data_IF_080073964891
#
_entry.id   IF_080073964891
#
_cell.length_a   1.000
_cell.length_b   1.000
_cell.length_c   1.000
_cell.angle_alpha   90.00
_cell.angle_beta   90.00
_cell.angle_gamma   90.00
#
_symmetry.space_group_name_H-M   'P 1'
#
loop_
_entity.id
_entity.type
_entity.pdbx_description
1 polymer ?
#
# COMPACT_ATOMS: atom_id res chain seq x y z
N UNK A 1 31.41 -59.21 -14.72
CA UNK A 1 31.16 -58.21 -15.62
C UNK A 1 29.75 -58.12 -15.92
N UNK A 2 28.97 -56.97 -15.15
CA UNK A 2 27.35 -55.94 -15.24
C UNK A 2 27.95 -54.97 -14.56
N UNK A 3 27.71 -53.63 -15.65
CA UNK A 3 27.21 -52.10 -15.04
C UNK A 3 26.12 -52.41 -15.42
N UNK A 4 25.33 -51.85 -14.18
CA UNK A 4 24.02 -51.17 -14.19
C UNK A 4 24.38 -50.05 -14.59
N UNK A 5 23.24 -49.32 -14.88
CA UNK A 5 23.08 -47.28 -15.50
C UNK A 5 21.98 -47.24 -15.35
N UNK A 6 22.13 -45.86 -15.05
CA UNK A 6 20.44 -44.69 -14.67
C UNK A 6 20.16 -44.62 -13.12
N UNK A 7 20.19 -43.45 -12.67
CA UNK A 7 19.52 -42.49 -13.28
C UNK A 7 20.20 -41.10 -12.70
N UNK A 8 20.33 -40.18 -13.33
CA UNK A 8 20.01 -38.48 -13.03
C UNK A 8 19.06 -38.02 -12.55
N UNK A 9 19.13 -37.84 -11.65
CA UNK A 9 17.59 -37.04 -11.07
C UNK A 9 18.11 -35.20 -11.52
N UNK A 10 17.14 -34.67 -12.35
CA UNK A 10 17.32 -33.43 -12.84
C UNK A 10 16.52 -32.92 -11.28
N UNK A 11 16.80 -31.82 -10.44
CA UNK A 11 16.11 -31.02 -9.71
C UNK A 11 16.33 -29.46 -10.00
N UNK A 12 14.80 -29.29 -10.57
CA UNK A 12 14.22 -27.80 -10.76
C UNK A 12 14.19 -27.44 -10.03
N UNK A 13 15.07 -26.39 -10.08
CA UNK A 13 15.46 -25.20 -8.87
C UNK A 13 14.14 -24.18 -9.02
N UNK A 14 13.14 -24.30 -8.04
CA UNK A 14 12.38 -22.69 -8.20
C UNK A 14 12.36 -21.70 -7.48
N UNK A 15 12.95 -20.79 -8.62
CA UNK A 15 13.41 -19.64 -8.10
C UNK A 15 12.40 -18.44 -7.26
N UNK A 16 12.37 -18.57 -5.91
CA UNK A 16 11.39 -17.39 -5.61
C UNK A 16 12.01 -15.93 -6.18
N UNK A 17 11.24 -14.99 -6.24
CA UNK A 17 11.33 -13.87 -6.43
C UNK A 17 11.30 -12.68 -5.24
N UNK A 18 11.99 -12.81 -4.54
CA UNK A 18 11.58 -11.78 -3.09
C UNK A 18 11.32 -9.97 -3.51
N UNK A 19 10.49 -9.85 -3.86
CA UNK A 19 10.54 -8.39 -3.93
C UNK A 19 10.71 -7.63 -2.94
N UNK A 20 12.66 -7.43 -2.30
CA UNK A 20 12.31 -5.76 -1.79
C UNK A 20 11.87 -4.74 -1.94
N UNK A 21 10.90 -4.46 -0.94
CA UNK A 21 10.25 -3.18 -1.14
C UNK A 21 11.44 -1.91 -0.14
N UNK A 22 11.97 -1.09 -1.07
CA UNK A 22 12.81 -0.21 -0.24
C UNK A 22 11.68 0.45 0.15
N UNK A 23 12.18 1.31 1.14
CA UNK A 23 11.59 2.16 2.18
C UNK A 23 13.01 3.28 1.90
N UNK A 24 12.58 4.26 1.03
CA UNK A 24 13.31 5.63 0.98
C UNK A 24 12.69 6.43 1.97
N UNK A 25 13.78 6.88 3.12
CA UNK A 25 13.12 7.73 4.02
C UNK A 25 13.47 9.27 2.68
N UNK A 26 13.00 9.73 2.30
CA UNK A 26 12.17 11.40 2.26
C UNK A 26 11.49 11.46 1.69
N UNK A 27 10.35 11.78 2.32
CA UNK A 27 8.80 11.80 1.48
C UNK A 27 7.88 10.34 1.42
N UNK A 28 7.11 10.11 2.33
CA UNK A 28 6.21 8.94 1.73
C UNK A 28 5.34 9.16 0.56
N UNK A 29 6.12 8.52 -0.65
CA UNK A 29 5.11 8.53 -1.57
C UNK A 29 4.49 7.08 -2.32
N UNK A 30 2.80 7.28 -2.11
CA UNK A 30 1.90 6.22 -2.41
C UNK A 30 1.94 5.77 -3.95
N UNK A 31 1.44 5.41 -4.60
CA UNK A 31 0.90 4.98 -5.94
C UNK A 31 -0.38 4.00 -6.13
N UNK A 32 -1.69 4.04 -6.23
CA UNK A 32 -2.68 4.03 -6.14
C UNK A 32 -3.13 3.55 -7.45
N UNK A 33 -2.35 2.10 -8.42
CA UNK A 33 -2.99 1.61 -9.63
C UNK A 33 -4.52 1.22 -9.72
N UNK A 34 -5.20 1.57 -10.72
CA UNK A 34 -6.77 1.13 -10.75
C UNK A 34 -6.83 -0.25 -10.31
N UNK A 35 -7.83 -0.53 -9.66
CA UNK A 35 -8.03 -1.84 -9.37
C UNK A 35 -7.42 -2.71 -8.17
N UNK A 36 -6.37 -2.50 -8.34
CA UNK A 36 -5.15 -2.85 -7.29
C UNK A 36 -4.87 -2.35 -5.58
N UNK A 37 -5.38 -3.12 -4.97
CA UNK A 37 -5.03 -2.83 -3.49
C UNK A 37 -3.76 -2.12 -2.95
N UNK A 38 -3.36 -1.44 -2.63
CA UNK A 38 -1.88 -0.67 -1.91
C UNK A 38 -1.94 -0.71 -0.86
N UNK A 39 -1.31 -1.74 -0.22
CA UNK A 39 -0.98 -1.73 1.10
C UNK A 39 -0.22 -0.57 1.58
N UNK A 40 -0.53 0.27 2.60
CA UNK A 40 -0.02 1.66 3.29
C UNK A 40 0.13 1.00 5.15
N UNK A 41 1.56 0.68 5.47
CA UNK A 41 1.78 0.99 7.19
C UNK A 41 2.32 1.66 7.62
N UNK A 42 2.15 2.09 8.90
CA UNK A 42 3.07 2.85 9.65
C UNK A 42 4.14 2.53 10.17
N UNK A 43 5.27 2.21 9.95
CA UNK A 43 6.78 1.66 10.20
C UNK A 43 7.08 2.35 11.34
N UNK A 44 7.00 3.35 11.81
CA UNK A 44 7.21 4.21 12.53
C UNK A 44 6.66 3.55 13.94
N UNK A 45 7.72 3.47 15.28
CA UNK A 45 7.30 3.15 16.58
C UNK A 45 6.86 4.71 17.35
N UNK A 46 6.24 4.88 16.38
CA UNK A 46 4.92 5.82 17.21
C UNK A 46 3.96 6.48 16.26
N UNK A 47 2.69 6.78 16.68
CA UNK A 47 1.65 7.69 15.91
C UNK A 47 2.26 8.51 14.50
N UNK A 48 1.94 8.18 13.15
CA UNK A 48 2.35 8.94 12.28
C UNK A 48 1.07 9.50 12.08
N UNK A 49 1.63 10.91 11.93
CA UNK A 49 0.51 12.24 11.35
C UNK A 49 1.02 12.19 9.69
N UNK A 50 0.75 12.26 8.99
CA UNK A 50 0.69 12.47 7.21
C UNK A 50 -0.32 13.34 6.59
N UNK A 51 0.55 14.53 5.97
CA UNK A 51 -0.25 14.99 4.79
C UNK A 51 0.14 14.75 3.76
N UNK A 52 -1.10 14.21 2.51
CA UNK A 52 -0.78 13.93 1.26
C UNK A 52 -1.39 14.76 0.39
N UNK A 53 -0.41 15.02 -0.38
CA UNK A 53 -0.63 16.04 -1.79
C UNK A 53 -1.23 14.76 -3.24
N UNK A 54 -2.49 14.97 -3.23
CA UNK A 54 -2.99 13.75 -4.47
C UNK A 54 -2.63 14.27 -5.64
N UNK A 55 -2.10 13.70 -6.85
CA UNK A 55 -1.92 14.17 -7.76
C UNK A 55 -2.24 12.71 -8.90
N UNK A 56 -3.05 13.33 -9.49
CA UNK A 56 -4.00 12.39 -10.68
C UNK A 56 -3.95 13.36 -12.00
N UNK A 57 -4.63 12.67 -13.35
CA UNK A 57 -4.83 13.27 -14.24
C UNK A 57 -5.94 13.07 -14.62
N UNK A 58 -7.19 12.13 -13.78
CA UNK A 58 -8.30 12.58 -13.14
C UNK A 58 -9.35 13.40 -13.25
N UNK A 59 -10.16 13.66 -13.82
CA UNK A 59 -11.26 14.53 -12.76
C UNK A 59 -11.78 14.56 -11.53
N UNK A 60 -11.38 12.96 -11.28
CA UNK A 60 -11.74 12.45 -10.00
C UNK A 60 -11.89 11.15 -9.85
N UNK A 61 -11.14 10.65 -8.50
CA UNK A 61 -10.72 9.21 -8.48
C UNK A 61 -11.94 8.92 -6.91
N UNK A 62 -12.24 7.92 -6.98
CA UNK A 62 -12.57 7.39 -5.73
C UNK A 62 -11.46 5.86 -5.04
N UNK A 63 -10.98 6.75 -3.63
CA UNK A 63 -10.39 5.52 -2.69
C UNK A 63 -11.14 5.11 -2.01
N UNK A 64 -10.75 3.92 -1.75
CA UNK A 64 -11.47 2.58 -1.02
C UNK A 64 -10.35 1.82 0.22
N UNK A 65 -10.95 2.36 1.32
CA UNK A 65 -9.90 1.94 2.35
C UNK A 65 -10.62 0.98 2.78
N UNK A 66 -10.06 -0.14 3.07
CA UNK A 66 -10.33 -1.08 4.25
C UNK A 66 -9.01 -1.53 5.45
N UNK A 67 -9.37 -1.07 6.70
CA UNK A 67 -8.64 -1.07 7.44
C UNK A 67 -8.40 -2.70 7.90
N UNK A 68 -7.38 -2.87 8.20
CA UNK A 68 -6.65 -4.33 8.37
C UNK A 68 -6.07 -4.99 9.75
N UNK A 69 -5.54 -3.42 10.50
CA UNK A 69 -4.74 -3.97 11.89
C UNK A 69 -4.74 -2.93 12.69
N UNK A 70 -4.87 -2.77 13.79
CA UNK A 70 -4.68 -1.71 14.73
C UNK A 70 -5.84 -0.16 13.59
N UNK A 71 -6.01 0.52 14.29
CA UNK A 71 -6.74 1.81 14.27
C UNK A 71 -6.36 2.84 13.49
N UNK A 72 -6.58 3.31 12.40
CA UNK A 72 -5.92 4.60 11.99
C UNK A 72 -7.39 5.95 11.67
N UNK A 73 -7.27 6.92 10.95
CA UNK A 73 -7.69 8.06 10.87
C UNK A 73 -7.53 8.51 9.40
N UNK A 74 -8.74 8.82 8.18
CA UNK A 74 -8.52 9.24 6.84
C UNK A 74 -9.35 10.36 7.11
N UNK A 75 -8.74 11.92 6.41
CA UNK A 75 -9.59 12.69 6.65
C UNK A 75 -10.70 13.13 7.48
N UNK A 76 -10.05 12.68 9.26
CA UNK A 76 -10.33 12.84 10.11
C UNK A 76 -12.30 11.58 10.46
N UNK A 77 -12.13 10.48 9.82
CA UNK A 77 -12.83 9.35 10.00
C UNK A 77 -12.26 8.56 10.23
N UNK A 78 -12.46 7.77 11.61
CA UNK A 78 -12.01 7.17 12.33
C UNK A 78 -12.08 5.41 11.93
N UNK A 79 -11.26 4.83 11.88
CA UNK A 79 -11.17 2.97 11.24
C UNK A 79 -10.75 2.26 12.25
N UNK A 80 -11.78 1.39 12.82
CA UNK A 80 -11.25 0.02 13.31
C UNK A 80 -11.16 -0.76 12.66
N UNK A 81 -10.31 -2.33 13.04
CA UNK A 81 -9.92 -3.32 12.18
C UNK A 81 -11.28 -3.46 11.22
N UNK A 82 -11.63 -4.19 10.28
CA UNK A 82 -12.51 -4.63 9.32
C UNK A 82 -13.25 -3.26 8.74
N UNK A 83 -13.28 -2.27 9.57
CA UNK A 83 -14.04 -1.06 9.27
C UNK A 83 -13.53 -0.14 7.24
N UNK A 84 -13.93 0.52 6.86
CA UNK A 84 -13.61 0.93 5.82
C UNK A 84 -14.32 2.46 5.44
N UNK A 85 -13.28 2.48 4.53
CA UNK A 85 -14.00 4.61 4.32
C UNK A 85 -14.05 4.41 2.66
N UNK A 86 -14.84 5.44 2.29
CA UNK A 86 -14.36 6.01 0.56
C UNK A 86 -14.24 7.43 0.96
N UNK A 87 -12.82 7.48 -0.05
CA UNK A 87 -12.61 8.86 -0.16
C UNK A 87 -13.15 9.59 -1.48
N UNK A 88 -13.50 10.60 -1.91
CA UNK A 88 -13.39 11.23 -3.17
C UNK A 88 -12.38 12.12 -3.40
N UNK A 89 -11.11 11.75 -4.35
CA UNK A 89 -10.42 12.68 -4.30
C UNK A 89 -9.69 13.23 -6.27
N UNK A 90 -9.20 14.49 -5.57
CA UNK A 90 -9.03 15.47 -7.04
C UNK A 90 -7.80 16.13 -7.07
N UNK A 91 -7.31 16.31 -7.97
CA UNK A 91 -5.39 16.39 -8.19
C UNK A 91 -5.79 18.05 -7.32
N UNK A 92 -4.53 17.52 -6.32
CA UNK A 92 -4.03 18.67 -5.75
C UNK A 92 -5.26 18.99 -4.19
N UNK A 93 -5.92 17.84 -3.80
CA UNK A 93 -6.45 17.38 -2.50
C UNK A 93 -5.48 17.18 -1.59
N UNK A 94 -5.79 17.34 -0.44
CA UNK A 94 -5.00 16.77 0.81
C UNK A 94 -6.00 16.25 1.42
N UNK A 95 -5.40 14.58 1.58
CA UNK A 95 -5.51 13.60 2.46
C UNK A 95 -4.63 14.03 3.72
N UNK A 96 -5.73 13.45 4.54
CA UNK A 96 -4.44 13.72 6.39
C UNK A 96 -5.34 12.14 6.72
N UNK A 97 -3.84 11.36 7.08
CA UNK A 97 -3.47 10.19 7.58
C UNK A 97 -2.98 10.13 9.24
N UNK A 98 -3.88 9.98 10.18
CA UNK A 98 -3.24 9.61 11.39
C UNK A 98 -2.85 7.82 11.74
N UNK A 99 -1.94 7.60 11.97
CA UNK A 99 -2.23 5.98 12.36
C UNK A 99 -1.61 5.41 13.29
N UNK A 100 -1.68 4.64 14.20
CA UNK A 100 -1.15 4.05 15.38
C UNK A 100 0.07 3.21 14.36
N UNK A 101 1.41 2.69 15.56
CA UNK A 101 2.30 1.98 15.39
C UNK A 101 1.80 1.00 14.79
N UNK A 102 2.20 0.67 13.61
CA UNK A 102 2.11 -0.39 13.04
C UNK A 102 0.77 -1.13 12.54
N UNK A 103 -0.31 -0.07 12.31
CA UNK A 103 -1.47 0.03 11.69
C UNK A 103 -1.16 -0.48 10.25
N UNK A 104 -2.23 -1.33 9.53
CA UNK A 104 -2.37 -1.60 8.18
C UNK A 104 -3.20 -1.02 7.59
N UNK A 105 -3.88 -0.60 6.60
CA UNK A 105 -4.54 -0.18 5.16
C UNK A 105 -4.39 -0.90 4.37
N UNK A 106 -5.47 -1.66 3.81
CA UNK A 106 -5.56 -1.81 2.31
C UNK A 106 -6.28 -0.64 1.33
N UNK A 107 -6.02 0.32 0.42
CA UNK A 107 -6.54 1.54 0.08
C UNK A 107 -6.52 0.94 -1.57
N UNK A 108 -7.47 0.96 -1.87
CA UNK A 108 -7.60 0.13 -3.72
C UNK A 108 -8.53 1.54 -4.65
N UNK A 109 -7.62 1.95 -5.47
CA UNK A 109 -8.34 3.05 -6.27
C UNK A 109 -9.60 2.65 -7.40
N UNK A 110 -10.69 3.07 -6.96
CA UNK A 110 -11.85 2.47 -7.92
C UNK A 110 -11.89 3.40 -9.34
N UNK A 111 -11.14 4.32 -9.59
CA UNK A 111 -11.02 5.44 -10.94
C UNK A 111 -10.19 4.78 -11.88
N UNK A 112 -10.04 5.26 -13.03
CA UNK A 112 -9.70 4.73 -14.25
C UNK A 112 -8.12 4.88 -14.27
N UNK A 113 -7.68 6.15 -13.81
CA UNK A 113 -6.00 6.58 -13.79
C UNK A 113 -5.59 6.32 -12.66
N UNK A 114 -3.78 6.46 -12.26
CA UNK A 114 -3.12 6.62 -11.50
C UNK A 114 -3.11 7.53 -10.65
N UNK A 115 -3.52 7.22 -9.49
CA UNK A 115 -3.28 8.32 -7.87
C UNK A 115 -2.09 7.83 -7.33
N UNK A 116 -1.31 9.18 -7.11
CA UNK A 116 -0.19 9.47 -6.32
C UNK A 116 -0.42 9.98 -5.56
N UNK A 117 -0.08 9.90 -4.06
CA UNK A 117 -0.23 10.30 -2.51
C UNK A 117 1.02 10.94 -2.21
N UNK A 118 1.84 12.03 -2.26
CA UNK A 118 3.12 12.76 -2.09
C UNK A 118 2.60 13.30 -0.63
N UNK A 119 3.69 12.53 0.28
CA UNK A 119 3.19 12.92 2.04
C UNK A 119 4.35 13.59 2.60
N UNK A 120 3.88 14.37 3.59
CA UNK A 120 4.77 14.87 4.92
C UNK A 120 4.50 14.61 5.96
N UNK A 121 4.96 14.14 6.65
CA UNK A 121 5.07 13.35 8.13
C UNK A 121 5.38 15.03 9.31
N UNK A 122 3.94 14.99 9.62
CA UNK A 122 4.63 16.48 11.02
C UNK A 122 4.16 15.71 12.54
#
# INVERSE_FOLDING_TARGET
>A
MMFSSKKKALITATLLMSTNSVVNAVGLEFVFFPSIPTRIENPLYRTMDAKCTIETQDAQNELVGVMKIKTASINNVHLNPGENVSILVKNGDIMHIIADFGSRIEMTNNGEGVVRAVCSIG
#
